data_IF_572259590943
#
_entry.id   IF_572259590943
#
_cell.length_a   1.000
_cell.length_b   1.000
_cell.length_c   1.000
_cell.angle_alpha   90.00
_cell.angle_beta   90.00
_cell.angle_gamma   90.00
#
_symmetry.space_group_name_H-M   'P 1'
#
loop_
_entity.id
_entity.type
_entity.pdbx_description
1 polymer ?
#
# COMPACT_ATOMS: atom_id res chain seq x y z
N UNK A 1 5.20 45.42 -10.10
CA UNK A 1 4.84 47.36 -10.48
C UNK A 1 3.41 47.28 -10.13
N UNK A 2 3.19 47.71 -8.18
CA UNK A 2 2.39 48.50 -8.19
C UNK A 2 1.12 47.83 -7.80
N UNK A 3 0.57 47.80 -6.45
CA UNK A 3 -1.02 47.22 -6.35
C UNK A 3 -1.64 48.42 -6.02
N UNK A 4 -3.06 48.64 -6.43
CA UNK A 4 -3.66 49.02 -5.29
C UNK A 4 -4.76 48.29 -4.41
N UNK A 5 -4.90 48.37 -3.08
CA UNK A 5 -5.99 47.87 -2.31
C UNK A 5 -6.73 48.73 -3.05
N UNK A 6 -8.36 48.07 -3.07
CA UNK A 6 -9.68 48.48 -2.61
C UNK A 6 -10.41 47.34 -1.88
N UNK A 7 -11.05 48.09 -0.74
CA UNK A 7 -11.57 47.38 0.28
C UNK A 7 -13.01 47.47 -0.24
N UNK A 8 -14.10 46.85 -0.75
CA UNK A 8 -15.54 46.92 -0.25
C UNK A 8 -15.83 46.06 -1.51
N UNK A 9 -16.20 44.37 -1.80
CA UNK A 9 -17.14 43.47 -1.92
C UNK A 9 -16.92 42.47 -0.81
N UNK A 10 -16.57 42.51 0.15
CA UNK A 10 -17.57 41.67 1.15
C UNK A 10 -18.97 41.32 1.20
N UNK A 11 -19.48 40.35 -0.02
CA UNK A 11 -20.60 40.22 0.26
C UNK A 11 -20.84 38.61 -0.78
N UNK A 12 -20.02 37.85 -0.40
CA UNK A 12 -19.51 36.55 -0.56
C UNK A 12 -20.39 36.06 0.11
N UNK A 13 -21.59 35.28 0.06
CA UNK A 13 -22.37 33.90 0.94
C UNK A 13 -21.14 32.87 1.13
N UNK A 14 -20.44 32.57 2.24
CA UNK A 14 -20.29 31.50 2.76
C UNK A 14 -21.35 30.59 2.85
N UNK A 15 -21.23 29.79 2.33
CA UNK A 15 -22.40 28.03 2.88
C UNK A 15 -21.33 27.88 3.89
N UNK A 16 -21.54 28.30 5.25
CA UNK A 16 -21.22 27.70 6.14
C UNK A 16 -22.06 26.41 6.45
N UNK A 17 -20.68 25.23 5.85
CA UNK A 17 -21.21 24.27 6.62
C UNK A 17 -21.14 24.34 8.12
N UNK A 18 -21.64 24.86 8.88
CA UNK A 18 -21.83 24.56 10.27
C UNK A 18 -22.29 23.00 10.91
N UNK A 19 -21.72 22.13 11.08
CA UNK A 19 -21.78 21.31 11.26
C UNK A 19 -20.85 21.19 12.48
N UNK A 20 -21.17 21.68 14.03
CA UNK A 20 -19.83 21.86 14.65
C UNK A 20 -19.15 20.38 14.47
N UNK A 21 -18.16 19.90 14.67
CA UNK A 21 -16.91 19.38 14.94
C UNK A 21 -17.52 18.88 16.54
N UNK A 22 -18.63 18.01 16.73
CA UNK A 22 -18.51 17.81 18.87
C UNK A 22 -17.32 17.28 19.07
N UNK A 23 -16.56 18.24 19.46
CA UNK A 23 -15.45 18.13 20.65
C UNK A 23 -16.50 17.77 21.62
N UNK A 24 -16.73 16.96 22.04
CA UNK A 24 -17.22 16.05 23.09
C UNK A 24 -17.46 14.17 23.29
N UNK A 25 -16.14 14.10 23.61
CA UNK A 25 -16.08 12.67 23.93
C UNK A 25 -17.18 11.79 25.05
N UNK A 26 -18.09 12.65 25.31
CA UNK A 26 -18.66 12.46 26.28
C UNK A 26 -19.34 11.01 26.19
N UNK A 27 -19.79 10.71 25.06
CA UNK A 27 -21.05 9.63 24.56
C UNK A 27 -19.55 8.64 24.53
N UNK A 28 -18.84 8.33 24.42
CA UNK A 28 -17.43 7.36 24.68
C UNK A 28 -16.91 7.19 26.04
N UNK A 29 -17.13 8.44 27.02
CA UNK A 29 -16.96 8.42 28.32
C UNK A 29 -17.84 7.57 28.72
N UNK A 30 -19.04 7.86 28.78
CA UNK A 30 -20.41 7.25 29.58
C UNK A 30 -20.32 5.49 29.12
N UNK A 31 -19.64 5.73 27.87
CA UNK A 31 -19.98 3.93 27.28
C UNK A 31 -19.23 3.08 27.97
N UNK A 32 -17.54 4.27 28.03
CA UNK A 32 -16.53 3.23 28.84
C UNK A 32 -16.95 3.23 30.80
N UNK A 33 -17.86 4.28 31.01
CA UNK A 33 -18.16 4.57 32.77
C UNK A 33 -19.32 3.49 33.15
N UNK A 34 -19.72 3.13 31.86
CA UNK A 34 -21.12 2.04 32.43
C UNK A 34 -20.79 0.50 31.98
N UNK A 35 -19.30 0.52 31.40
CA UNK A 35 -18.80 -0.97 31.46
C UNK A 35 -17.88 -1.43 32.13
N UNK A 36 -17.67 -0.61 33.18
CA UNK A 36 -16.44 -1.19 34.42
C UNK A 36 -17.23 -1.57 35.11
N UNK A 37 -18.50 -1.69 35.42
CA UNK A 37 -19.42 -2.38 36.74
C UNK A 37 -19.32 -3.98 36.87
N UNK A 38 -19.22 -4.74 36.16
CA UNK A 38 -19.19 -6.18 35.71
C UNK A 38 -17.45 -6.54 36.17
N UNK A 39 -16.87 -6.77 37.37
CA UNK A 39 -15.57 -7.87 37.38
C UNK A 39 -16.18 -8.77 37.74
N UNK A 40 -16.11 -10.04 36.30
CA UNK A 40 -15.81 -11.43 36.75
C UNK A 40 -14.86 -11.02 35.44
N UNK A 41 -13.70 -12.04 35.87
CA UNK A 41 -12.80 -11.99 35.04
C UNK A 41 -13.72 -13.05 34.03
N UNK A 42 -13.68 -12.93 32.81
CA UNK A 42 -13.83 -13.84 32.04
C UNK A 42 -13.07 -15.28 31.43
N UNK A 43 -13.36 -16.41 31.16
CA UNK A 43 -12.67 -17.19 30.90
C UNK A 43 -11.84 -17.02 30.01
N UNK A 44 -10.55 -17.70 29.50
CA UNK A 44 -9.87 -17.34 28.47
C UNK A 44 -9.98 -17.07 27.29
N UNK A 45 -10.63 -15.50 27.13
CA UNK A 45 -10.92 -15.55 25.42
C UNK A 45 -9.66 -15.61 24.65
N UNK A 46 -10.25 -16.41 23.90
CA UNK A 46 -8.75 -16.64 22.45
C UNK A 46 -9.05 -14.94 21.59
N UNK A 47 -8.15 -14.66 20.42
CA UNK A 47 -8.39 -14.08 19.20
C UNK A 47 -9.65 -14.38 18.44
N UNK A 48 -9.43 -15.53 18.58
CA UNK A 48 -10.70 -16.02 17.52
C UNK A 48 -12.00 -16.09 17.96
N UNK A 49 -12.22 -16.03 19.27
CA UNK A 49 -13.72 -16.30 20.08
C UNK A 49 -13.79 -14.24 20.20
N UNK A 50 -12.82 -13.65 20.25
CA UNK A 50 -12.81 -12.18 20.07
C UNK A 50 -13.20 -11.49 19.02
N UNK A 51 -12.83 -12.03 17.74
CA UNK A 51 -13.06 -11.99 16.47
C UNK A 51 -14.57 -12.25 16.39
N UNK A 52 -14.84 -13.67 16.43
CA UNK A 52 -15.87 -13.75 16.38
C UNK A 52 -17.58 -13.31 16.94
N UNK A 53 -16.74 -12.41 18.27
CA UNK A 53 -17.92 -11.78 18.85
C UNK A 53 -17.70 -10.20 17.95
N UNK A 54 -17.03 -9.78 17.91
CA UNK A 54 -16.33 -8.41 17.12
C UNK A 54 -17.30 -8.41 15.88
N UNK A 55 -17.42 -9.22 14.89
CA UNK A 55 -17.98 -9.64 13.43
C UNK A 55 -19.10 -9.95 14.05
N UNK A 56 -19.86 -10.47 14.99
CA UNK A 56 -21.20 -11.39 14.93
C UNK A 56 -22.16 -9.97 14.36
N UNK A 57 -22.05 -8.71 14.80
CA UNK A 57 -22.66 -7.62 14.36
C UNK A 57 -22.61 -6.76 13.07
N UNK A 58 -21.52 -7.06 12.50
CA UNK A 58 -20.82 -6.41 11.74
C UNK A 58 -21.26 -6.44 10.41
N UNK A 59 -21.52 -5.73 10.00
CA UNK A 59 -22.28 -6.10 8.26
C UNK A 59 -20.95 -6.18 6.92
N UNK A 60 -21.08 -7.34 5.88
CA UNK A 60 -20.34 -7.23 5.32
C UNK A 60 -20.56 -6.16 4.30
N UNK A 61 -19.84 -5.00 3.80
CA UNK A 61 -19.94 -4.62 2.71
C UNK A 61 -19.87 -5.60 1.67
N UNK A 62 -21.50 -6.00 0.66
CA UNK A 62 -21.20 -6.22 -0.51
C UNK A 62 -20.93 -5.36 -1.32
N UNK A 63 -19.26 -5.21 -1.44
CA UNK A 63 -19.62 -4.21 -2.81
C UNK A 63 -19.60 -5.25 -3.88
N UNK A 64 -20.58 -4.79 -4.46
CA UNK A 64 -21.00 -5.34 -5.86
C UNK A 64 -19.51 -4.96 -6.52
N UNK A 65 -18.91 -6.21 -6.92
CA UNK A 65 -17.70 -6.57 -7.43
C UNK A 65 -17.49 -5.20 -8.38
N UNK A 66 -17.31 -3.82 -8.57
CA UNK A 66 -16.89 -2.67 -9.63
C UNK A 66 -16.23 -3.53 -10.10
N UNK A 67 -17.39 -3.56 -11.64
CA UNK A 67 -16.35 -4.01 -12.75
C UNK A 67 -14.90 -3.32 -13.23
N UNK A 68 -15.19 -2.27 -12.69
CA UNK A 68 -13.74 -1.16 -13.11
C UNK A 68 -12.43 -1.83 -13.20
N UNK A 69 -12.15 -3.14 -12.49
CA UNK A 69 -10.54 -3.48 -12.07
C UNK A 69 -10.62 -4.44 -13.41
N UNK A 70 -9.65 -4.01 -14.16
CA UNK A 70 -8.69 -4.09 -15.22
C UNK A 70 -7.73 -4.77 -14.82
N UNK A 71 -7.22 -6.18 -15.06
CA UNK A 71 -6.54 -7.07 -14.83
C UNK A 71 -5.56 -7.16 -15.73
N UNK A 72 -4.45 -5.87 -15.73
CA UNK A 72 -3.42 -5.92 -16.61
C UNK A 72 -2.43 -6.93 -16.53
N UNK A 73 -1.66 -7.62 -17.36
CA UNK A 73 -1.07 -8.67 -17.85
C UNK A 73 0.94 -8.36 -17.27
N UNK A 74 0.93 -8.74 -16.19
CA UNK A 74 2.79 -8.79 -15.51
C UNK A 74 3.74 -8.58 -16.96
N UNK A 75 4.15 -7.34 -16.85
CA UNK A 75 5.54 -6.73 -17.95
C UNK A 75 6.42 -6.14 -17.15
N UNK A 76 7.94 -6.46 -18.01
CA UNK A 76 9.36 -6.07 -17.44
C UNK A 76 9.17 -5.66 -16.03
N UNK A 77 9.46 -6.99 -15.23
CA UNK A 77 9.89 -6.60 -14.05
C UNK A 77 11.05 -8.46 -14.20
N UNK A 78 12.06 -7.77 -14.26
CA UNK A 78 13.15 -8.85 -13.54
C UNK A 78 13.02 -9.85 -12.45
N UNK A 79 11.87 -10.50 -11.76
CA UNK A 79 11.79 -10.72 -10.47
C UNK A 79 12.63 -12.02 -10.12
N UNK A 80 13.73 -12.19 -11.13
CA UNK A 80 14.44 -13.29 -11.05
C UNK A 80 15.12 -12.93 -9.89
N UNK A 81 16.12 -11.87 -9.47
CA UNK A 81 16.49 -11.59 -8.56
C UNK A 81 16.12 -11.83 -6.87
N UNK A 82 14.68 -10.99 -6.99
CA UNK A 82 14.11 -11.09 -6.04
C UNK A 82 13.43 -12.09 -5.35
N UNK A 83 13.54 -13.32 -6.52
CA UNK A 83 12.77 -14.69 -6.17
C UNK A 83 13.80 -15.46 -5.73
N UNK A 84 14.92 -15.02 -6.23
CA UNK A 84 16.04 -15.81 -5.62
C UNK A 84 16.26 -15.37 -3.97
N UNK A 85 16.11 -14.28 -3.72
CA UNK A 85 16.43 -14.34 -2.40
C UNK A 85 15.35 -14.37 -1.61
N UNK A 86 14.07 -14.77 -2.13
CA UNK A 86 13.39 -15.44 -1.18
C UNK A 86 13.53 -17.03 -1.35
N UNK A 87 14.04 -17.53 -2.06
CA UNK A 87 14.34 -19.14 -2.17
C UNK A 87 15.33 -18.96 -1.39
N UNK A 88 16.60 -18.00 -1.37
CA UNK A 88 17.61 -18.41 -0.04
C UNK A 88 16.72 -17.68 1.03
N UNK A 89 15.59 -17.17 1.56
CA UNK A 89 15.01 -17.08 2.90
C UNK A 89 14.16 -18.44 3.43
N UNK A 90 13.97 -19.36 2.24
CA UNK A 90 13.13 -20.04 2.52
C UNK A 90 13.84 -21.40 3.21
N UNK A 91 15.24 -21.41 2.10
CA UNK A 91 16.30 -22.25 2.62
C UNK A 91 16.73 -21.95 3.95
N UNK A 92 16.93 -20.61 4.20
CA UNK A 92 17.23 -20.25 5.29
C UNK A 92 16.18 -20.55 6.77
N UNK A 93 15.01 -20.77 6.36
CA UNK A 93 14.32 -21.65 7.19
C UNK A 93 14.21 -22.84 7.31
N UNK A 94 14.31 -23.73 6.62
CA UNK A 94 14.62 -25.16 6.37
C UNK A 94 15.81 -25.26 7.80
N UNK A 95 16.90 -24.44 7.24
CA UNK A 95 18.49 -25.09 7.83
C UNK A 95 18.24 -24.05 8.97
N UNK A 96 17.48 -23.37 9.90
CA UNK A 96 17.30 -22.38 10.94
C UNK A 96 18.10 -21.39 10.77
N UNK A 97 18.67 -20.84 9.36
CA UNK A 97 20.23 -19.68 9.47
C UNK A 97 19.72 -18.48 9.06
N UNK A 98 19.88 -17.12 9.35
CA UNK A 98 19.94 -16.02 9.16
C UNK A 98 18.54 -15.58 7.95
N UNK A 99 18.20 -15.30 7.82
CA UNK A 99 17.01 -15.02 6.85
C UNK A 99 17.54 -13.71 6.27
N UNK A 100 17.14 -12.63 5.20
CA UNK A 100 16.96 -11.49 4.71
C UNK A 100 15.45 -11.11 3.85
N UNK A 101 15.35 -9.72 4.40
CA UNK A 101 14.04 -9.21 4.16
C UNK A 101 14.01 -8.60 2.59
N UNK A 102 12.83 -9.33 1.67
CA UNK A 102 12.80 -8.57 0.37
C UNK A 102 11.84 -7.54 0.27
N UNK A 103 11.98 -6.70 -0.49
CA UNK A 103 11.81 -5.45 -1.15
C UNK A 103 10.92 -5.80 -2.21
N UNK A 104 9.69 -6.02 -2.75
CA UNK A 104 9.16 -6.26 -3.82
C UNK A 104 7.59 -6.27 -3.97
N UNK A 105 6.93 -5.41 -5.07
CA UNK A 105 5.89 -5.19 -5.44
C UNK A 105 4.79 -6.23 -5.25
N UNK A 106 3.30 -6.10 -5.32
CA UNK A 106 2.23 -7.40 -5.32
C UNK A 106 2.14 -8.41 -6.77
N UNK A 107 3.00 -7.93 -7.79
CA UNK A 107 3.69 -8.81 -8.57
C UNK A 107 4.20 -9.52 -8.62
N UNK A 108 5.51 -9.83 -7.66
CA UNK A 108 6.12 -10.41 -6.92
C UNK A 108 5.71 -11.55 -6.43
N UNK A 109 4.01 -11.43 -5.42
CA UNK A 109 3.47 -12.58 -5.08
C UNK A 109 3.20 -13.57 -5.61
N UNK A 110 2.36 -13.11 -6.82
CA UNK A 110 2.09 -13.65 -7.96
C UNK A 110 2.94 -14.75 -8.58
N UNK A 111 3.67 -13.95 -9.21
CA UNK A 111 5.21 -14.92 -9.77
C UNK A 111 5.88 -15.68 -8.74
N UNK A 112 5.95 -15.61 -7.55
CA UNK A 112 6.70 -16.42 -6.22
C UNK A 112 5.28 -17.85 -6.45
N UNK A 113 4.29 -17.63 -5.81
CA UNK A 113 2.64 -18.70 -6.18
C UNK A 113 3.35 -19.39 -7.18
N UNK A 114 3.41 -19.02 -8.59
CA UNK A 114 3.97 -19.76 -9.73
C UNK A 114 4.54 -20.50 -9.86
N UNK A 115 5.60 -19.54 -9.39
CA UNK A 115 7.37 -20.74 -9.89
C UNK A 115 7.63 -21.01 -8.91
N UNK A 116 7.06 -21.25 -7.00
CA UNK A 116 8.16 -21.48 -5.74
C UNK A 116 8.17 -22.73 -6.27
N UNK A 117 9.11 -23.70 -6.33
CA UNK A 117 8.78 -25.11 -5.95
C UNK A 117 9.16 -25.53 -4.44
N UNK A 118 8.36 -26.01 -4.01
CA UNK A 118 7.96 -26.09 -2.11
C UNK A 118 9.52 -26.90 -1.73
N UNK A 119 9.82 -26.58 -0.94
CA UNK A 119 10.96 -27.40 -0.19
C UNK A 119 10.18 -28.90 0.01
N UNK A 120 11.32 -30.09 0.35
CA UNK A 120 10.92 -31.03 -0.02
C UNK A 120 10.57 -31.03 2.06
N UNK A 121 10.89 -30.41 2.89
CA UNK A 121 10.67 -30.47 4.42
C UNK A 121 8.66 -29.58 4.30
N UNK A 122 8.47 -28.96 3.12
CA UNK A 122 6.98 -28.48 3.11
C UNK A 122 6.10 -29.60 2.33
N UNK A 123 5.55 -30.30 2.92
CA UNK A 123 4.57 -31.32 2.18
C UNK A 123 3.35 -30.34 1.43
N UNK A 124 3.05 -29.77 1.89
CA UNK A 124 2.25 -28.55 1.40
C UNK A 124 2.44 -27.00 1.87
N UNK A 125 2.06 -26.13 0.54
CA UNK A 125 1.79 -24.93 0.68
C UNK A 125 0.72 -24.58 0.26
N UNK A 126 0.10 -23.36 1.59
CA UNK A 126 -0.64 -22.33 1.57
C UNK A 126 -0.63 -20.89 1.22
N UNK A 127 -0.53 -20.71 -0.19
CA UNK A 127 -0.33 -18.96 0.54
C UNK A 127 -1.34 -17.94 -0.25
N UNK A 128 -0.81 -17.56 1.26
CA UNK A 128 -1.82 -16.04 1.51
C UNK A 128 -1.23 -14.55 0.72
N UNK A 129 -2.10 -13.76 1.13
CA UNK A 129 -1.37 -12.38 1.28
C UNK A 129 -2.37 -11.14 2.08
N UNK A 130 -1.69 -11.12 2.59
CA UNK A 130 -2.13 -9.55 2.97
C UNK A 130 -1.22 -8.36 3.04
N UNK A 131 -2.44 -7.09 2.64
CA UNK A 131 -1.70 -5.77 2.65
C UNK A 131 -2.28 -5.50 3.40
N UNK A 132 -1.48 -4.42 3.67
CA UNK A 132 -1.58 -3.56 5.11
C UNK A 132 -1.18 -1.93 4.53
N UNK A 133 -1.90 -1.24 4.56
CA UNK A 133 -1.50 0.28 4.25
C UNK A 133 -1.74 1.49 5.62
N UNK A 134 -0.25 1.76 5.61
CA UNK A 134 -0.12 2.67 6.83
C UNK A 134 -0.40 3.98 6.30
N UNK A 135 -0.96 4.12 5.40
CA UNK A 135 -1.14 5.67 4.94
C UNK A 135 -2.87 6.36 5.18
N UNK A 136 -3.40 5.15 4.90
CA UNK A 136 -4.97 5.14 5.15
C UNK A 136 -5.47 3.90 6.39
N UNK A 137 -5.91 2.91 5.95
CA UNK A 137 -6.25 2.13 6.98
C UNK A 137 -6.37 1.72 8.40
N UNK A 138 -4.83 1.84 8.39
CA UNK A 138 -3.83 1.15 9.34
C UNK A 138 -2.73 2.51 10.31
N UNK A 139 -3.50 3.15 10.00
CA UNK A 139 -2.73 4.75 10.56
C UNK A 139 -2.06 4.50 12.09
N UNK A 140 -1.21 4.80 12.50
CA UNK A 140 -0.71 4.64 13.70
C UNK A 140 -1.00 6.33 14.24
N UNK A 141 -1.54 6.40 15.73
CA UNK A 141 -2.35 7.70 16.53
C UNK A 141 -1.85 7.16 17.90
N UNK A 142 -2.11 8.67 18.92
CA UNK A 142 -1.96 8.64 20.09
C UNK A 142 -1.90 7.48 20.75
N UNK A 143 -2.91 6.29 20.69
CA UNK A 143 -3.50 5.22 21.28
C UNK A 143 -2.51 3.91 20.89
N UNK A 144 -1.43 4.21 20.16
CA UNK A 144 -0.36 3.35 20.12
C UNK A 144 0.83 3.84 20.78
N UNK A 145 1.11 4.61 20.97
CA UNK A 145 2.00 4.99 22.05
C UNK A 145 1.30 4.17 23.80
N UNK A 146 0.14 3.42 23.73
CA UNK A 146 -0.23 3.22 25.11
C UNK A 146 0.07 1.32 24.83
N UNK A 147 0.49 1.00 23.76
CA UNK A 147 0.39 -0.56 23.70
C UNK A 147 2.10 -1.07 22.97
N UNK A 148 2.57 -2.07 23.13
CA UNK A 148 3.75 -2.25 22.76
C UNK A 148 3.80 -3.00 20.80
N UNK A 149 4.71 -2.84 20.30
CA UNK A 149 4.40 -2.62 19.14
C UNK A 149 4.31 -4.07 18.77
N UNK A 150 4.29 -5.00 19.24
CA UNK A 150 3.87 -6.68 19.24
C UNK A 150 2.30 -6.77 19.60
N UNK A 151 1.66 -6.37 20.11
CA UNK A 151 0.33 -6.20 20.59
C UNK A 151 -0.17 -4.72 19.07
N UNK A 152 0.21 -3.93 18.96
CA UNK A 152 -0.18 -2.79 18.38
C UNK A 152 -0.19 -3.20 16.34
N UNK A 153 0.86 -4.18 16.77
CA UNK A 153 1.08 -5.02 14.64
C UNK A 153 0.24 -6.06 14.85
N UNK A 154 0.14 -6.84 15.85
CA UNK A 154 -0.85 -7.67 15.83
C UNK A 154 -2.59 -7.64 15.63
N UNK A 155 -2.74 -6.45 16.46
CA UNK A 155 -4.74 -5.83 15.87
C UNK A 155 -4.41 -5.29 15.02
N UNK A 156 -3.23 -4.68 14.05
CA UNK A 156 -3.43 -4.10 12.62
C UNK A 156 -3.19 -5.67 11.72
N UNK A 157 -3.18 -6.56 11.73
CA UNK A 157 -3.08 -7.99 11.06
C UNK A 157 -4.46 -8.74 11.42
N UNK A 158 -4.94 -8.89 12.37
CA UNK A 158 -6.18 -8.96 12.62
C UNK A 158 -7.33 -8.26 12.28
N UNK A 159 -7.51 -7.47 12.03
CA UNK A 159 -8.25 -6.45 10.93
C UNK A 159 -8.08 -6.63 9.92
N UNK A 160 -6.77 -6.86 9.26
CA UNK A 160 -6.35 -6.67 7.68
C UNK A 160 -6.93 -8.28 6.97
N UNK A 161 -6.86 -9.09 8.39
CA UNK A 161 -6.63 -10.33 8.07
C UNK A 161 -8.68 -10.59 7.80
N UNK A 162 -9.38 -10.56 9.28
CA UNK A 162 -10.54 -10.61 9.33
C UNK A 162 -11.43 -9.83 9.07
N UNK A 163 -11.36 -8.61 9.11
CA UNK A 163 -12.04 -7.37 8.74
C UNK A 163 -12.38 -7.02 7.28
N UNK A 164 -10.67 -6.26 6.78
CA UNK A 164 -10.62 -5.59 5.90
C UNK A 164 -10.56 -6.58 4.39
N UNK A 165 -10.53 -7.86 4.82
CA UNK A 165 -10.09 -9.34 3.80
C UNK A 165 -11.39 -8.91 3.24
N UNK A 166 -12.34 -9.71 4.52
CA UNK A 166 -13.12 -9.81 4.49
C UNK A 166 -14.58 -8.91 4.20
N UNK A 167 -14.32 -8.35 3.82
CA UNK A 167 -15.07 -6.85 3.14
C UNK A 167 -16.20 -6.49 4.70
N UNK A 168 -15.18 -6.13 5.75
CA UNK A 168 -16.55 -5.66 6.88
C UNK A 168 -16.56 -4.24 7.04
N UNK A 169 -17.67 -3.94 7.17
CA UNK A 169 -17.97 -2.32 7.07
C UNK A 169 -17.38 -2.00 8.58
N UNK A 170 -16.39 -1.66 9.15
CA UNK A 170 -15.55 -1.77 9.97
C UNK A 170 -14.26 -0.75 10.04
N UNK A 171 -14.23 0.42 10.47
CA UNK A 171 -12.73 0.82 10.76
C UNK A 171 -11.76 0.02 11.59
N UNK A 172 -10.65 0.52 10.87
CA UNK A 172 -9.18 -0.05 12.37
C UNK A 172 -9.81 0.57 14.09
N UNK A 173 -9.80 1.77 13.92
CA UNK A 173 -10.10 2.11 15.16
C UNK A 173 -11.82 1.49 16.07
N UNK A 174 -12.31 1.12 15.23
CA UNK A 174 -13.58 0.82 15.95
C UNK A 174 -13.36 -0.81 16.06
N UNK A 175 -12.68 -1.10 15.43
CA UNK A 175 -12.77 -2.79 15.99
C UNK A 175 -11.25 -2.91 16.80
N UNK A 176 -10.12 -1.72 16.93
CA UNK A 176 -8.87 -1.76 18.12
C UNK A 176 -9.59 -1.26 19.73
N UNK A 177 -10.98 -0.60 19.12
CA UNK A 177 -11.97 -0.32 20.12
C UNK A 177 -11.98 -1.64 20.98
N UNK A 178 -13.35 -2.37 20.16
CA UNK A 178 -13.96 -3.25 20.82
C UNK A 178 -12.98 -4.85 20.74
N UNK A 179 -11.75 -4.48 20.66
CA UNK A 179 -10.63 -5.78 20.57
C UNK A 179 -9.84 -5.45 22.26
N UNK A 180 -9.88 -4.26 22.18
CA UNK A 180 -9.13 -4.17 23.25
C UNK A 180 -9.69 -3.82 24.64
N UNK A 181 -11.49 -4.18 24.80
CA UNK A 181 -12.31 -4.03 26.14
C UNK A 181 -11.88 -5.75 26.53
N UNK A 182 -11.29 -6.50 25.66
CA UNK A 182 -11.04 -7.98 26.31
C UNK A 182 -9.94 -8.22 27.19
N UNK A 183 -8.74 -7.39 26.98
CA UNK A 183 -7.33 -7.56 27.13
C UNK A 183 -6.30 -6.80 26.33
N UNK A 184 -5.46 -6.02 26.82
CA UNK A 184 -4.23 -5.52 25.78
C UNK A 184 -3.41 -6.69 25.38
N UNK A 185 -3.48 -7.88 25.82
CA UNK A 185 -2.09 -8.85 25.90
C UNK A 185 -2.52 -10.33 24.75
N UNK A 186 -3.96 -10.00 24.46
CA UNK A 186 -4.68 -11.04 23.84
C UNK A 186 -4.25 -11.02 22.68
N UNK A 187 -3.51 -9.74 21.84
CA UNK A 187 -3.83 -9.35 20.34
C UNK A 187 -2.24 -9.56 20.22
N UNK A 188 -1.47 -9.77 20.92
CA UNK A 188 0.32 -10.08 20.40
C UNK A 188 0.27 -10.75 19.11
N UNK A 189 1.25 -10.60 18.63
CA UNK A 189 1.47 -10.83 17.03
C UNK A 189 1.74 -11.96 17.33
N UNK A 190 2.31 -12.82 18.19
CA UNK A 190 2.28 -14.65 18.05
C UNK A 190 1.20 -14.97 17.60
N UNK A 191 0.13 -14.51 18.48
CA UNK A 191 -1.04 -15.30 18.88
C UNK A 191 -2.01 -14.71 17.41
N UNK A 192 -2.21 -13.64 17.09
CA UNK A 192 -3.01 -13.54 15.92
C UNK A 192 -2.32 -14.09 14.59
N UNK A 193 -1.33 -13.84 14.21
CA UNK A 193 -0.62 -15.37 13.47
C UNK A 193 -0.80 -16.34 13.32
N UNK A 194 -1.25 -17.26 14.96
CA UNK A 194 -1.59 -18.65 14.99
C UNK A 194 -3.30 -18.55 14.86
N UNK A 195 -3.76 -17.45 15.55
CA UNK A 195 -5.15 -17.19 15.23
C UNK A 195 -5.18 -17.38 12.86
N UNK A 196 -5.03 -16.52 12.76
CA UNK A 196 -4.83 -16.79 10.89
C UNK A 196 -4.79 -17.97 10.89
N UNK A 197 -3.36 -19.04 10.87
CA UNK A 197 -3.05 -20.42 10.81
C UNK A 197 -4.55 -21.05 10.68
N UNK A 198 -4.87 -20.99 12.07
CA UNK A 198 -6.13 -21.72 12.64
C UNK A 198 -7.43 -20.96 11.95
N UNK A 199 -7.81 -20.44 11.51
CA UNK A 199 -9.11 -20.12 10.64
C UNK A 199 -9.03 -20.49 9.19
N UNK A 200 -7.87 -20.46 8.68
CA UNK A 200 -7.66 -20.73 7.03
C UNK A 200 -8.08 -22.30 6.64
N UNK A 201 -8.41 -23.13 8.81
CA UNK A 201 -8.44 -24.62 8.55
C UNK A 201 -7.11 -25.35 7.66
N UNK A 202 -6.24 -25.13 7.80
CA UNK A 202 -5.01 -26.03 7.55
C UNK A 202 -4.54 -27.04 8.19
N UNK A 203 -4.36 -28.34 7.69
CA UNK A 203 -3.73 -29.37 8.51
C UNK A 203 -2.19 -29.15 9.30
N UNK A 204 -1.83 -30.22 10.02
CA UNK A 204 -0.92 -30.04 10.70
C UNK A 204 0.46 -30.27 10.16
N UNK A 205 -0.18 -30.16 8.83
CA UNK A 205 1.44 -31.13 7.54
C UNK A 205 1.41 -29.77 6.49
N UNK A 206 0.43 -28.82 6.45
CA UNK A 206 0.58 -28.03 5.80
C UNK A 206 1.16 -26.92 6.20
N UNK A 207 2.36 -26.26 5.05
CA UNK A 207 3.21 -24.96 5.60
C UNK A 207 1.97 -23.24 5.04
N UNK A 208 1.64 -22.18 6.04
CA UNK A 208 1.15 -21.35 5.75
C UNK A 208 2.40 -20.67 5.15
N UNK A 209 2.60 -20.39 3.57
CA UNK A 209 3.29 -18.92 3.11
C UNK A 209 2.25 -17.39 3.49
N UNK A 210 2.78 -16.83 4.30
CA UNK A 210 2.14 -15.90 4.39
C UNK A 210 2.85 -14.52 3.50
N UNK A 211 2.63 -13.44 2.47
CA UNK A 211 3.00 -12.86 1.24
C UNK A 211 2.55 -11.20 2.80
N UNK A 212 3.31 -10.46 3.68
CA UNK A 212 2.79 -9.72 4.33
C UNK A 212 3.39 -8.37 3.55
N UNK A 213 2.52 -8.07 2.96
CA UNK A 213 2.99 -6.63 2.57
C UNK A 213 2.78 -5.30 3.42
N UNK A 214 3.71 -4.58 3.85
CA UNK A 214 2.94 -3.66 4.61
C UNK A 214 3.66 -2.45 3.86
N UNK A 215 2.52 -1.44 3.54
CA UNK A 215 2.79 -0.48 1.85
C UNK A 215 2.58 0.65 2.94
N UNK A 216 3.50 2.12 2.26
CA UNK A 216 3.64 3.11 2.78
C UNK A 216 4.47 2.85 4.26
N UNK A 217 5.23 2.49 4.82
CA UNK A 217 6.10 1.94 5.49
C UNK A 217 6.76 3.19 5.94
N UNK A 218 7.42 4.56 5.11
CA UNK A 218 7.69 5.62 5.49
C UNK A 218 6.61 6.38 6.90
N UNK A 219 5.10 5.84 7.06
CA UNK A 219 4.93 6.43 7.98
C UNK A 219 4.94 6.09 9.06
N UNK A 220 5.36 5.08 8.94
CA UNK A 220 6.01 4.24 10.17
C UNK A 220 7.16 4.60 10.86
N UNK A 221 8.25 4.93 9.86
CA UNK A 221 9.72 5.69 9.64
C UNK A 221 9.00 7.09 10.64
N UNK A 222 8.32 7.85 10.37
CA UNK A 222 7.87 8.99 10.60
C UNK A 222 7.50 8.94 12.08
N UNK A 223 6.54 8.18 12.52
CA UNK A 223 6.16 7.94 13.67
C UNK A 223 6.40 7.63 14.39
N UNK A 224 8.03 7.10 14.22
CA UNK A 224 9.07 6.79 15.58
C UNK A 224 9.68 7.39 15.66
N UNK A 225 10.43 8.23 14.83
CA UNK A 225 10.97 9.74 14.71
C UNK A 225 9.83 11.07 15.18
N UNK A 226 8.30 10.76 15.26
CA UNK A 226 7.48 12.13 15.83
C UNK A 226 7.28 11.67 17.39
N UNK A 227 7.83 10.02 18.19
CA UNK A 227 8.03 10.06 19.47
C UNK A 227 8.96 10.48 20.47
N UNK A 228 9.87 10.85 19.69
CA UNK A 228 11.37 11.20 19.90
C UNK A 228 11.20 12.35 20.49
N UNK A 229 10.72 13.02 19.39
CA UNK A 229 10.16 14.84 19.36
C UNK A 229 9.13 15.01 20.95
N UNK A 230 8.34 14.18 20.75
CA UNK A 230 7.24 14.84 21.54
C UNK A 230 7.39 13.83 23.02
N UNK A 231 9.09 13.61 23.37
CA UNK A 231 9.26 13.00 24.43
C UNK A 231 8.61 11.90 25.24
N UNK A 232 7.99 11.33 24.26
CA UNK A 232 7.70 9.78 24.57
C UNK A 232 8.10 8.96 24.01
N UNK A 233 7.95 7.86 25.25
CA UNK A 233 8.79 6.50 25.12
C UNK A 233 8.84 6.24 23.87
N UNK A 234 9.67 6.52 23.01
CA UNK A 234 9.93 5.46 21.40
C UNK A 234 9.32 3.97 21.52
N UNK A 235 8.28 3.85 21.18
CA UNK A 235 8.35 2.59 20.99
C UNK A 235 8.89 1.52 20.36
N UNK A 236 10.17 2.13 19.34
CA UNK A 236 10.76 1.28 18.48
C UNK A 236 10.08 0.16 17.25
N UNK A 237 8.55 1.31 17.43
CA UNK A 237 7.99 -0.16 16.59
C UNK A 237 8.47 -0.45 14.85
N UNK A 238 8.69 0.24 14.16
CA UNK A 238 9.48 0.20 13.25
C UNK A 238 10.57 -1.55 13.58
N UNK A 239 11.23 -1.07 14.75
CA UNK A 239 12.45 -2.27 14.87
C UNK A 239 11.97 -3.35 15.42
N UNK A 240 11.17 -3.06 16.70
CA UNK A 240 10.22 -4.51 17.16
C UNK A 240 9.49 -5.15 15.94
N UNK A 241 8.36 -4.66 15.17
CA UNK A 241 7.38 -4.96 13.77
C UNK A 241 8.79 -6.34 13.40
N UNK A 242 9.83 -5.31 12.96
CA UNK A 242 10.74 -6.31 12.34
C UNK A 242 11.33 -7.48 12.88
N UNK A 243 11.85 -7.41 14.19
CA UNK A 243 11.80 -8.12 14.94
C UNK A 243 11.00 -9.27 15.10
N UNK A 244 9.54 -9.30 15.34
CA UNK A 244 8.81 -10.15 15.79
C UNK A 244 8.33 -10.80 14.13
N UNK A 245 8.24 -9.82 12.96
CA UNK A 245 8.71 -10.87 11.42
C UNK A 245 9.51 -11.78 11.66
N UNK A 246 11.17 -11.07 12.21
CA UNK A 246 11.79 -11.99 11.98
C UNK A 246 11.63 -13.71 12.15
N UNK A 247 10.98 -13.71 12.99
CA UNK A 247 10.96 -15.56 13.88
C UNK A 247 10.25 -16.10 13.02
N UNK A 248 9.04 -15.78 12.01
CA UNK A 248 8.43 -16.13 11.69
C UNK A 248 9.43 -16.41 9.96
N UNK A 249 10.66 -15.33 9.54
CA UNK A 249 11.10 -15.95 8.04
C UNK A 249 12.32 -16.67 8.67
N UNK A 250 13.00 -17.11 10.21
CA UNK A 250 14.27 -17.12 10.84
C UNK A 250 13.01 -18.55 11.55
N UNK A 251 13.05 -19.69 11.13
CA UNK A 251 13.09 -20.52 12.61
C UNK A 251 11.64 -21.87 11.68
N UNK A 252 11.24 -22.90 12.38
CA UNK A 252 10.48 -23.90 12.24
C UNK A 252 9.60 -23.73 12.89
N UNK A 253 8.54 -22.47 12.30
CA UNK A 253 6.99 -22.56 12.82
C UNK A 253 6.20 -23.02 11.28
N UNK A 254 5.09 -22.99 11.68
CA UNK A 254 3.91 -24.13 10.35
C UNK A 254 3.80 -22.24 9.70
N UNK A 255 4.19 -21.76 9.81
CA UNK A 255 3.68 -19.88 9.10
C UNK A 255 5.22 -19.66 8.61
N UNK A 256 5.50 -19.62 7.66
CA UNK A 256 6.77 -18.90 7.24
C UNK A 256 6.01 -17.21 6.61
N UNK A 257 6.52 -15.97 7.07
CA UNK A 257 6.17 -15.07 6.62
C UNK A 257 7.23 -14.14 5.72
N UNK A 258 6.80 -14.36 4.48
CA UNK A 258 7.91 -12.82 4.01
C UNK A 258 7.10 -11.79 3.65
N UNK A 259 7.98 -10.94 4.66
CA UNK A 259 7.74 -9.30 4.77
C UNK A 259 8.14 -9.22 3.24
N UNK A 260 7.03 -7.69 2.44
CA UNK A 260 7.47 -6.74 1.99
C UNK A 260 7.18 -5.56 1.99
N UNK A 261 8.09 -4.49 2.36
CA UNK A 261 8.19 -2.72 2.48
C UNK A 261 7.96 -2.41 1.41
N UNK A 262 6.84 -1.61 0.51
CA UNK A 262 6.47 -0.36 -0.16
C UNK A 262 6.31 0.91 0.84
N UNK A 263 7.30 1.69 -0.42
CA UNK A 263 7.27 3.30 -0.20
C UNK A 263 8.38 4.04 -0.71
N UNK A 264 8.67 5.22 -0.43
CA UNK A 264 9.25 6.05 -0.97
C UNK A 264 10.39 6.61 -0.81
N UNK A 265 10.49 5.72 0.98
CA UNK A 265 11.92 6.71 1.83
C UNK A 265 12.61 4.92 1.87
N UNK A 266 13.74 4.62 1.08
CA UNK A 266 14.66 3.25 1.29
C UNK A 266 15.30 3.53 2.44
N UNK A 267 15.46 4.80 2.53
CA UNK A 267 16.99 5.44 3.75
C UNK A 267 15.65 4.83 5.33
N UNK A 268 15.03 5.03 5.23
CA UNK A 268 14.28 4.25 6.41
C UNK A 268 14.76 3.37 6.75
N UNK A 269 14.92 2.17 6.04
CA UNK A 269 15.09 0.78 5.77
C UNK A 269 16.62 0.90 6.29
N UNK A 270 17.37 1.76 5.39
CA UNK A 270 19.04 1.24 5.91
C UNK A 270 19.47 1.58 6.81
N UNK A 271 18.90 2.67 7.94
CA UNK A 271 18.60 3.18 9.28
C UNK A 271 18.45 1.54 9.94
N UNK A 272 17.50 0.74 10.04
CA UNK A 272 16.86 0.26 10.71
C UNK A 272 17.85 -1.50 10.32
N UNK A 273 18.55 -1.57 9.42
CA UNK A 273 19.74 -2.74 8.77
C UNK A 273 20.51 -2.60 9.72
N UNK A 274 20.72 -1.14 10.22
CA UNK A 274 21.77 -1.69 11.17
C UNK A 274 21.56 -2.22 12.28
N UNK A 275 20.57 -1.99 12.68
CA UNK A 275 19.75 -2.40 14.21
C UNK A 275 19.70 -3.75 14.05
N UNK A 276 19.06 -4.73 13.33
CA UNK A 276 18.14 -5.57 13.61
C UNK A 276 19.40 -6.99 12.74
N UNK A 277 19.23 -8.08 13.13
CA UNK A 277 19.86 -9.38 12.50
C UNK A 277 19.29 -9.71 11.04
N UNK A 278 18.16 -8.92 11.06
CA UNK A 278 18.04 -9.29 9.09
C UNK A 278 18.45 -8.15 8.44
N UNK A 279 19.18 -8.76 6.90
CA UNK A 279 19.52 -7.53 6.02
C UNK A 279 17.94 -7.10 4.81
N UNK A 280 18.00 -5.91 5.06
CA UNK A 280 17.15 -5.49 3.73
C UNK A 280 17.94 -5.75 2.12
N UNK A 281 16.96 -5.82 1.33
CA UNK A 281 17.18 -6.26 -0.20
C UNK A 281 16.30 -5.30 -1.12
N UNK A 282 16.81 -4.09 -1.34
CA UNK A 282 15.77 -3.30 -2.63
C UNK A 282 15.92 -4.09 -3.42
N UNK A 283 14.41 -4.09 -4.37
CA UNK A 283 13.93 -4.15 -5.64
C UNK A 283 14.23 -3.26 -6.32
N UNK A 284 14.01 -3.05 -7.58
CA UNK A 284 14.04 -2.04 -8.33
C UNK A 284 12.38 -2.35 -9.16
N UNK A 285 11.65 -1.20 -8.98
CA UNK A 285 10.30 -1.27 -9.20
C UNK A 285 10.58 -0.21 -10.83
N UNK A 286 10.47 -0.68 -11.91
CA UNK A 286 11.13 0.09 -12.85
C UNK A 286 10.12 0.74 -13.55
N UNK A 287 9.78 1.81 -13.96
CA UNK A 287 8.73 1.81 -15.09
C UNK A 287 8.54 1.04 -16.54
N UNK A 288 7.59 0.65 -16.61
CA UNK A 288 7.43 -0.04 -18.00
C UNK A 288 8.16 0.79 -19.06
N UNK A 289 9.06 -0.28 -19.85
CA UNK A 289 9.20 0.70 -21.41
C UNK A 289 8.29 0.63 -22.15
N UNK A 290 8.80 0.94 -23.40
CA UNK A 290 7.56 1.27 -24.80
C UNK A 290 6.98 0.04 -25.32
N UNK A 291 8.18 -0.92 -25.16
CA UNK A 291 7.62 -2.65 -25.87
C UNK A 291 6.56 -3.23 -24.60
N UNK A 292 6.56 -3.21 -23.72
CA UNK A 292 5.93 -3.47 -22.70
C UNK A 292 4.33 -3.25 -22.41
N UNK A 293 4.92 -1.54 -22.60
CA UNK A 293 3.12 -0.77 -22.90
C UNK A 293 2.52 -2.03 -24.28
N UNK A 294 3.59 -1.85 -24.98
CA UNK A 294 2.86 -2.48 -26.32
C UNK A 294 2.38 -3.57 -26.38
N UNK A 295 2.86 -5.15 -25.37
CA UNK A 295 2.88 -5.84 -25.10
C UNK A 295 1.44 -5.93 -23.96
N UNK A 296 1.29 -5.09 -23.18
CA UNK A 296 -0.34 -4.83 -22.55
C UNK A 296 -1.63 -4.46 -23.26
N UNK A 297 -1.20 -3.31 -24.24
CA UNK A 297 -2.02 -2.88 -25.17
C UNK A 297 -2.79 -4.40 -26.30
N UNK A 298 -1.16 -4.92 -26.72
CA UNK A 298 -1.65 -6.01 -27.36
C UNK A 298 -2.87 -7.42 -26.63
N UNK A 299 -2.48 -7.14 -25.28
CA UNK A 299 -2.65 -8.24 -24.64
C UNK A 299 -4.85 -7.89 -24.35
N UNK A 300 -5.01 -6.62 -24.56
CA UNK A 300 -6.21 -6.34 -24.51
C UNK A 300 -7.27 -6.52 -25.86
N UNK A 301 -5.88 -6.35 -26.81
CA UNK A 301 -6.45 -6.06 -27.95
C UNK A 301 -6.61 -7.69 -28.57
N UNK A 302 -6.26 -8.50 -28.70
CA UNK A 302 -6.15 -9.68 -27.89
C UNK A 302 -8.21 -10.40 -27.66
N UNK A 303 -7.82 -10.19 -26.17
CA UNK A 303 -8.86 -10.16 -25.29
C UNK A 303 -9.83 -9.26 -26.19
N UNK A 304 -10.34 -8.34 -26.24
CA UNK A 304 -11.44 -7.75 -27.11
C UNK A 304 -11.32 -7.98 -28.47
N UNK A 305 -10.99 -8.55 -29.18
CA UNK A 305 -10.86 -8.85 -30.55
C UNK A 305 -10.75 -7.99 -31.39
N UNK A 306 -9.79 -7.11 -31.74
CA UNK A 306 -9.57 -6.15 -31.95
C UNK A 306 -9.17 -5.91 -33.27
N UNK A 307 -9.55 -5.35 -34.67
CA UNK A 307 -9.32 -5.59 -36.05
C UNK A 307 -7.85 -5.71 -35.74
N UNK A 308 -7.46 -6.49 -36.81
CA UNK A 308 -5.91 -6.92 -37.75
C UNK A 308 -6.09 -6.24 -39.28
N UNK A 309 -4.80 -5.91 -39.48
CA UNK A 309 -4.54 -5.83 -41.25
C UNK A 309 -4.95 -7.51 -41.44
N UNK A 310 -4.78 -7.70 -42.92
CA UNK A 310 -4.03 -9.34 -43.87
C UNK A 310 -2.80 -9.81 -43.15
N UNK A 311 -2.13 -8.82 -42.63
CA UNK A 311 -0.86 -9.50 -42.46
C UNK A 311 -0.73 -9.42 -40.95
N UNK A 312 -2.39 -10.04 -39.93
CA UNK A 312 -2.21 -9.78 -38.56
C UNK A 312 -1.80 -9.00 -38.07
N UNK A 313 -1.34 -7.92 -38.34
CA UNK A 313 -1.02 -6.79 -37.41
C UNK A 313 -2.24 -5.89 -36.89
N UNK A 314 -2.18 -5.68 -35.81
CA UNK A 314 -3.14 -4.87 -34.98
C UNK A 314 -3.29 -3.37 -35.57
N UNK A 315 -4.47 -3.07 -36.21
CA UNK A 315 -4.79 -1.76 -36.64
C UNK A 315 -4.54 -1.02 -35.60
N UNK A 316 -5.04 -1.04 -33.96
CA UNK A 316 -4.15 0.14 -33.56
C UNK A 316 -2.67 0.53 -33.00
N UNK A 317 -2.10 -0.56 -33.65
CA UNK A 317 -0.66 0.10 -33.82
C UNK A 317 -0.27 0.91 -34.93
N UNK A 318 -1.31 1.25 -35.82
CA UNK A 318 -0.80 2.82 -36.36
C UNK A 318 -2.02 3.82 -36.08
N UNK A 319 -2.32 3.74 -35.08
CA UNK A 319 -3.71 4.65 -34.63
C UNK A 319 -2.37 5.81 -33.70
N UNK A 320 -1.95 6.51 -34.32
CA UNK A 320 -1.12 7.71 -33.43
C UNK A 320 -1.65 8.47 -32.13
N UNK A 321 -2.73 8.46 -31.93
CA UNK A 321 -3.26 9.17 -31.13
C UNK A 321 -3.37 8.21 -29.55
N UNK A 322 -3.62 6.91 -30.03
CA UNK A 322 -3.06 5.75 -29.04
C UNK A 322 -2.21 6.11 -28.51
N UNK A 323 -0.99 5.75 -29.68
CA UNK A 323 0.65 5.76 -29.21
C UNK A 323 0.99 6.60 -28.43
N UNK A 324 0.70 8.18 -28.92
CA UNK A 324 0.83 9.68 -27.86
C UNK A 324 0.15 9.58 -26.36
N UNK A 325 -0.44 8.44 -25.94
CA UNK A 325 -1.73 8.50 -24.39
C UNK A 325 -0.80 7.00 -23.93
N UNK A 326 -0.48 6.28 -24.81
CA UNK A 326 0.43 5.18 -24.17
C UNK A 326 2.24 5.99 -23.73
N UNK A 327 2.74 6.27 -24.53
CA UNK A 327 4.10 7.78 -24.26
C UNK A 327 3.49 8.36 -22.85
N UNK A 328 2.63 8.94 -23.01
CA UNK A 328 2.33 10.03 -22.11
C UNK A 328 1.62 9.39 -20.68
N UNK A 329 1.92 8.02 -20.50
CA UNK A 329 2.03 7.79 -19.17
C UNK A 329 3.40 7.91 -18.45
N UNK A 330 4.20 8.35 -19.63
CA UNK A 330 5.83 7.87 -18.66
C UNK A 330 6.13 6.43 -18.52
N UNK A 331 5.71 5.43 -18.62
CA UNK A 331 6.09 4.08 -18.06
C UNK A 331 5.10 3.73 -16.64
N UNK A 332 4.64 4.64 -15.96
CA UNK A 332 4.02 4.13 -14.69
C UNK A 332 2.87 3.75 -14.69
N UNK A 333 2.71 2.44 -13.96
CA UNK A 333 2.05 1.40 -14.30
C UNK A 333 0.40 1.81 -13.79
N UNK A 334 0.59 2.66 -13.11
CA UNK A 334 -0.77 2.93 -12.83
C UNK A 334 -1.53 3.97 -13.35
N UNK A 335 -0.87 4.99 -13.78
CA UNK A 335 -1.29 6.09 -15.23
C UNK A 335 -1.92 5.04 -16.83
N UNK A 336 -1.16 3.99 -16.29
CA UNK A 336 -1.35 3.02 -17.95
C UNK A 336 -2.88 2.45 -17.49
N UNK A 337 -3.12 1.56 -16.40
CA UNK A 337 -4.16 1.14 -15.63
C UNK A 337 -5.88 2.44 -15.85
N UNK A 338 -5.33 3.08 -15.67
CA UNK A 338 -5.96 4.51 -15.69
C UNK A 338 -6.86 4.93 -17.39
N UNK A 339 -5.56 4.40 -17.72
CA UNK A 339 -5.70 4.88 -19.57
C UNK A 339 -6.52 3.92 -20.04
N UNK A 340 -5.96 2.64 -19.40
CA UNK A 340 -7.03 1.40 -20.32
C UNK A 340 -8.56 1.28 -19.56
N UNK A 341 -8.46 1.78 -17.78
CA UNK A 341 -9.80 1.32 -17.67
C UNK A 341 -10.75 2.70 -18.07
N UNK A 342 -10.09 3.90 -18.29
CA UNK A 342 -11.05 5.02 -19.44
C UNK A 342 -11.26 4.61 -20.74
N UNK A 343 -10.48 3.90 -21.18
CA UNK A 343 -10.58 3.25 -22.77
C UNK A 343 -11.82 2.38 -22.48
N UNK A 344 -11.58 1.14 -22.29
CA UNK A 344 -12.52 0.24 -22.09
C UNK A 344 -13.31 -0.16 -21.25
N UNK A 345 -13.93 0.60 -20.20
CA UNK A 345 -14.74 0.59 -19.28
C UNK A 345 -15.24 1.99 -19.10
N UNK A 346 -15.35 3.07 -19.07
CA UNK A 346 -15.27 4.40 -18.83
C UNK A 346 -16.29 5.31 -20.06
N UNK A 347 -15.71 5.36 -21.42
CA UNK A 347 -16.34 5.74 -22.39
C UNK A 347 -16.35 4.70 -23.38
N UNK A 348 -16.13 3.28 -23.69
CA UNK A 348 -16.66 2.67 -24.35
C UNK A 348 -16.17 1.28 -23.54
N UNK A 349 -17.19 -0.05 -23.88
CA UNK A 349 -16.56 -1.78 -24.09
C UNK A 349 -15.17 -1.39 -24.83
N UNK A 350 -14.13 -2.30 -24.68
CA UNK A 350 -12.79 -2.21 -25.16
C UNK A 350 -13.43 -3.05 -26.42
N UNK A 351 -14.01 -4.01 -27.00
CA UNK A 351 -14.59 -4.30 -28.28
C UNK A 351 -14.81 -3.14 -29.21
N UNK A 352 -15.93 -2.57 -28.86
CA UNK A 352 -16.24 -0.76 -29.57
C UNK A 352 -15.18 -0.54 -29.45
N UNK A 353 -14.00 -0.13 -28.13
CA UNK A 353 -13.32 0.89 -28.24
C UNK A 353 -12.49 0.41 -29.94
N UNK A 354 -11.79 -0.53 -29.89
CA UNK A 354 -11.05 -1.04 -31.13
C UNK A 354 -11.84 -0.78 -32.29
N UNK A 355 -12.97 -1.13 -32.59
CA UNK A 355 -13.87 -0.98 -33.50
C UNK A 355 -14.21 0.75 -34.26
N UNK A 356 -13.66 1.43 -33.17
CA UNK A 356 -14.08 3.01 -33.46
C UNK A 356 -12.92 4.33 -33.30
N UNK A 357 -11.78 3.39 -33.29
CA UNK A 357 -10.54 3.85 -33.23
C UNK A 357 -10.19 5.89 -34.06
N UNK A 358 -10.34 5.46 -34.69
CA UNK A 358 -10.93 7.22 -35.51
C UNK A 358 -11.95 8.42 -35.47
N UNK A 359 -13.01 7.68 -34.08
CA UNK A 359 -14.16 8.52 -33.62
C UNK A 359 -13.66 8.75 -32.40
N UNK A 360 -12.85 8.55 -31.70
CA UNK A 360 -12.53 8.97 -30.10
C UNK A 360 -12.10 10.36 -29.88
N UNK A 361 -12.36 10.53 -28.88
CA UNK A 361 -12.18 12.20 -28.59
C UNK A 361 -11.06 11.92 -27.47
N UNK A 362 -9.47 11.90 -28.05
CA UNK A 362 -8.02 11.54 -27.01
C UNK A 362 -8.44 12.70 -26.28
N UNK A 363 -8.87 13.57 -26.52
CA UNK A 363 -8.44 14.89 -25.25
C UNK A 363 -9.07 14.46 -24.19
N UNK A 364 -10.17 14.38 -24.39
CA UNK A 364 -11.32 13.84 -23.47
C UNK A 364 -10.85 12.43 -22.53
N UNK A 365 -10.35 11.44 -23.46
CA UNK A 365 -9.72 10.42 -22.60
C UNK A 365 -8.53 10.83 -21.81
N UNK A 366 -7.38 11.78 -22.24
CA UNK A 366 -6.42 12.38 -21.78
C UNK A 366 -6.46 13.26 -20.90
N UNK A 367 -7.55 13.90 -20.96
CA UNK A 367 -8.44 14.97 -19.49
C UNK A 367 -8.93 14.03 -18.21
N UNK A 368 -9.70 13.08 -19.10
CA UNK A 368 -10.18 12.26 -17.92
C UNK A 368 -9.16 11.60 -16.89
N UNK A 369 -8.24 11.00 -17.69
CA UNK A 369 -7.02 9.97 -16.86
C UNK A 369 -6.59 11.12 -16.03
N UNK A 370 -6.15 12.04 -16.55
CA UNK A 370 -5.35 13.30 -15.65
C UNK A 370 -6.00 13.78 -14.68
N UNK A 371 -7.26 13.95 -14.79
CA UNK A 371 -8.20 14.26 -13.32
C UNK A 371 -8.09 12.97 -12.33
N UNK A 372 -8.34 11.90 -12.66
CA UNK A 372 -8.23 10.86 -12.18
C UNK A 372 -6.76 10.46 -11.27
N UNK A 373 -6.05 10.65 -12.08
CA UNK A 373 -4.38 11.06 -11.39
C UNK A 373 -4.56 12.09 -10.17
N UNK A 374 -5.00 13.48 -10.48
CA UNK A 374 -4.95 14.91 -9.86
C UNK A 374 -5.70 14.14 -8.73
N UNK A 375 -6.84 13.74 -8.28
CA UNK A 375 -7.82 12.93 -7.47
C UNK A 375 -7.17 11.65 -6.62
N UNK A 376 -6.46 11.02 -7.35
CA UNK A 376 -5.63 9.96 -6.56
C UNK A 376 -4.62 10.49 -5.73
N UNK A 377 -3.75 11.54 -6.18
CA UNK A 377 -2.13 12.07 -5.63
C UNK A 377 -2.65 13.43 -5.41
N UNK A 378 -3.22 14.47 -5.77
CA UNK A 378 -4.02 15.50 -5.43
C UNK A 378 -2.57 17.01 -5.59
N UNK A 379 -2.24 16.83 -7.00
CA UNK A 379 -0.53 17.07 -7.27
C UNK A 379 -0.87 18.41 -7.22
N UNK A 380 -1.77 19.25 -8.16
CA UNK A 380 -1.83 20.80 -8.42
C UNK A 380 -1.80 21.46 -6.93
N UNK A 381 -2.75 21.02 -5.84
CA UNK A 381 -2.29 21.73 -4.28
C UNK A 381 -1.02 21.97 -3.97
N UNK A 382 -0.42 20.53 -4.38
CA UNK A 382 0.94 20.41 -3.52
C UNK A 382 1.75 21.42 -4.40
N UNK A 383 1.66 21.53 -5.54
CA UNK A 383 2.30 21.76 -6.41
C UNK A 383 2.19 23.77 -6.12
N UNK A 384 0.62 23.88 -6.06
CA UNK A 384 0.18 25.11 -5.84
C UNK A 384 1.00 26.17 -4.39
N UNK A 385 0.94 25.21 -3.69
CA UNK A 385 1.60 25.19 -2.02
C UNK A 385 3.15 25.54 -2.18
N UNK A 386 3.55 24.64 -3.05
CA UNK A 386 5.58 24.20 -3.01
C UNK A 386 5.96 24.43 -4.43
N UNK A 387 5.15 26.19 -5.06
CA UNK A 387 5.75 26.34 -6.32
C UNK A 387 7.10 25.99 -6.75
N UNK A 388 8.18 27.11 -5.70
CA UNK A 388 9.53 26.50 -5.99
C UNK A 388 10.08 25.57 -6.22
N UNK A 389 9.97 24.56 -5.33
CA UNK A 389 10.18 23.09 -5.07
C UNK A 389 10.02 22.63 -6.22
N UNK A 390 8.26 22.64 -6.81
CA UNK A 390 8.24 21.68 -7.86
C UNK A 390 8.71 22.54 -9.33
N UNK A 391 8.69 23.54 -9.38
CA UNK A 391 9.78 24.51 -10.30
C UNK A 391 11.56 23.43 -10.35
N UNK A 392 11.55 23.58 -9.62
CA UNK A 392 13.49 22.60 -9.18
C UNK A 392 13.41 21.54 -9.48
N UNK A 393 12.22 21.19 -8.96
CA UNK A 393 12.49 18.86 -9.00
C UNK A 393 12.22 19.20 -10.32
N UNK A 394 11.38 20.00 -11.12
CA UNK A 394 10.80 19.90 -12.88
C UNK A 394 12.30 19.80 -13.43
N UNK A 395 12.97 20.95 -12.91
CA UNK A 395 14.40 21.50 -13.49
C UNK A 395 15.47 20.52 -13.87
N UNK A 396 15.37 19.57 -12.51
CA UNK A 396 16.59 18.80 -12.14
C UNK A 396 16.38 17.50 -12.81
N UNK A 397 14.77 17.40 -13.34
CA UNK A 397 14.17 15.72 -14.00
C UNK A 397 14.47 16.39 -15.84
N UNK A 398 14.44 17.69 -15.82
CA UNK A 398 14.32 17.66 -17.50
C UNK A 398 15.98 17.49 -17.96
N UNK A 399 16.86 18.20 -17.11
CA UNK A 399 18.26 18.55 -17.04
C UNK A 399 18.59 17.04 -16.92
N UNK A 400 18.29 15.73 -16.12
CA UNK A 400 19.19 14.91 -15.86
C UNK A 400 19.85 14.98 -14.80
N UNK A 401 19.93 16.14 -13.72
CA UNK A 401 20.91 16.40 -12.73
C UNK A 401 20.53 15.61 -11.68
N UNK A 402 21.75 14.75 -11.35
CA UNK A 402 21.31 14.18 -9.81
C UNK A 402 21.46 14.83 -8.61
N UNK A 403 20.58 14.26 -7.75
CA UNK A 403 20.09 15.01 -6.36
C UNK A 403 20.87 13.97 -5.29
N UNK A 404 21.87 14.69 -4.43
CA UNK A 404 21.80 13.58 -3.38
C UNK A 404 20.27 14.05 -2.24
N UNK A 405 20.74 13.17 -1.52
CA UNK A 405 19.43 13.10 -0.41
C UNK A 405 19.52 14.46 0.79
N UNK A 406 20.60 15.11 1.23
CA UNK A 406 21.30 15.85 1.91
C UNK A 406 20.64 17.25 0.94
N UNK A 407 20.43 17.56 -0.33
CA UNK A 407 20.36 18.57 -0.90
C UNK A 407 19.39 19.23 -0.79
N UNK A 408 19.31 20.64 -0.95
CA UNK A 408 18.17 21.70 -0.58
C UNK A 408 17.49 21.95 -1.64
N UNK A 409 16.45 21.50 -2.13
CA UNK A 409 15.50 22.22 -3.05
C UNK A 409 15.17 23.28 -3.06
N UNK A 410 14.76 23.74 -1.83
CA UNK A 410 14.18 25.14 -1.62
C UNK A 410 15.60 26.05 -0.54
N UNK A 411 16.08 26.74 -1.02
CA UNK A 411 16.50 27.61 0.42
C UNK A 411 16.19 28.11 1.46
N UNK A 412 14.57 28.48 0.78
CA UNK A 412 13.76 29.57 2.04
C UNK A 412 13.10 28.08 3.00
N UNK A 413 13.45 27.03 2.77
CA UNK A 413 12.57 25.80 3.51
C UNK A 413 13.41 24.77 3.23
N UNK A 414 14.62 24.94 4.19
CA UNK A 414 15.81 24.27 4.22
C UNK A 414 15.55 22.78 4.95
N UNK A 415 14.15 22.87 5.60
CA UNK A 415 13.67 21.45 6.07
C UNK A 415 12.88 20.56 4.79
N UNK A 416 13.18 20.94 3.46
CA UNK A 416 12.68 20.02 2.81
C UNK A 416 14.06 19.86 1.73
N UNK A 417 14.80 18.87 2.61
CA UNK A 417 15.56 17.65 2.01
C UNK A 417 15.03 16.75 0.95
N UNK A 418 15.90 16.08 -0.23
CA UNK A 418 15.69 15.38 -0.73
C UNK A 418 14.83 13.90 0.06
N UNK A 419 15.40 13.93 0.92
CA UNK A 419 15.04 12.40 2.28
C UNK A 419 13.94 12.98 2.54
N UNK A 420 13.51 14.33 2.99
CA UNK A 420 12.31 14.78 3.75
C UNK A 420 11.03 14.34 2.45
N UNK A 421 11.06 15.06 1.09
CA UNK A 421 10.29 14.89 0.17
C UNK A 421 10.31 13.40 -0.37
N UNK A 422 11.24 12.56 -0.21
CA UNK A 422 10.91 11.20 -0.31
C UNK A 422 10.29 10.14 0.46
N UNK A 423 10.33 10.93 1.80
CA UNK A 423 9.30 10.77 2.58
C UNK A 423 7.44 11.21 2.48
N UNK A 424 7.66 12.03 1.73
CA UNK A 424 6.15 12.82 1.09
C UNK A 424 5.67 12.26 -0.09
N UNK A 425 5.88 10.84 -0.89
CA UNK A 425 6.05 10.23 -2.09
C UNK A 425 6.49 11.14 -3.25
N UNK A 426 7.70 12.05 -3.54
CA UNK A 426 8.33 12.34 -4.18
C UNK A 426 9.59 11.38 -4.63
N UNK A 427 9.48 11.10 -5.54
CA UNK A 427 11.00 10.15 -6.25
C UNK A 427 11.54 11.02 -7.46
N UNK A 428 12.63 11.20 -6.98
CA UNK A 428 13.48 11.35 -8.36
C UNK A 428 14.54 10.80 -8.84
N UNK A 429 14.11 10.13 -9.91
CA UNK A 429 14.81 8.90 -10.75
C UNK A 429 16.29 9.02 -10.23
N UNK A 430 17.35 8.56 -10.22
CA UNK A 430 18.87 8.66 -10.13
C UNK A 430 19.36 8.78 -11.54
#
# INVERSE_FOLDING_TARGET
>A
MIWPNDSKANELKLWKFETPIKTDNEELRILNENLTINNTLPPVITVEEIIKIIIKDAKRIRTSKSSTKIDMPLQQRDFKMAFDKIKDNIRANEWEMTGRANYCCVELFEYTKHNLKSPESWVDVHFEYLHMNFANSLLLDEYDYELTATVSFGLRIAYAFFIEREEYDMTFQEFRARALMYGKDIFIFEFVIRCCYNSLKLHDTQKLFLYLHIDEFQFIDAWDAQAIILNKTPSEFFKNMICDISKYMVGRSYTFIQPFLSGTAPQAVFAQKNASTISFYLADCPLLDKASMIRIMDHFATKFEAPTFSNNVYKWKLCSPILQLLISTGGLPRALELLLITCFTQISDGKKFFLKLERHDYNNIYTRVKNDLEMLYRIYEDVKNNARLAMKLIYHCVEGIPVSDKDYLDEKSPHLTMENLQRGHIILSP
#
